data_IF_309234440507
#
_entry.id   IF_309234440507
#
_cell.length_a   1.000
_cell.length_b   1.000
_cell.length_c   1.000
_cell.angle_alpha   90.00
_cell.angle_beta   90.00
_cell.angle_gamma   90.00
#
_symmetry.space_group_name_H-M   'P 1'
#
loop_
_entity.id
_entity.type
_entity.pdbx_description
1 polymer ?
#
# COMPACT_ATOMS: atom_id res chain seq x y z
N UNK A 1 35.41 8.23 -8.11
CA UNK A 1 35.03 6.90 -8.15
C UNK A 1 33.58 6.37 -7.14
N UNK A 2 32.62 7.38 -7.47
CA UNK A 2 31.69 7.03 -6.67
C UNK A 2 30.76 5.85 -6.23
N UNK A 3 31.39 4.40 -7.91
CA UNK A 3 30.34 3.49 -7.42
C UNK A 3 30.79 2.68 -6.48
N UNK A 4 31.85 2.45 -5.56
CA UNK A 4 31.68 1.76 -4.25
C UNK A 4 30.71 2.19 -2.69
N UNK A 5 29.93 3.10 -3.15
CA UNK A 5 29.15 3.64 -1.72
C UNK A 5 27.54 2.83 -2.57
N UNK A 6 27.91 3.09 -3.83
CA UNK A 6 25.97 2.40 -3.92
C UNK A 6 26.38 0.81 -4.49
N UNK A 7 27.15 0.29 -4.66
CA UNK A 7 27.79 -0.78 -4.42
C UNK A 7 27.19 -1.79 -3.69
N UNK A 8 27.88 -1.02 -2.57
CA UNK A 8 27.96 -1.44 -0.55
C UNK A 8 26.50 -1.58 -0.37
N UNK A 9 25.52 -0.75 -0.77
CA UNK A 9 23.94 -0.90 -0.49
C UNK A 9 22.74 -1.21 -0.87
N UNK A 10 23.69 -1.86 -2.29
CA UNK A 10 23.05 -2.68 -3.12
C UNK A 10 23.24 -4.32 -2.49
N UNK A 11 24.57 -4.69 -2.12
CA UNK A 11 25.24 -5.89 -1.47
C UNK A 11 24.84 -6.05 -0.12
N UNK A 12 23.75 -5.14 0.09
CA UNK A 12 23.44 -5.19 1.89
C UNK A 12 22.81 -6.66 2.20
N UNK A 13 23.50 -8.09 2.55
CA UNK A 13 22.57 -9.30 2.81
C UNK A 13 22.95 -8.79 4.28
N UNK A 14 21.88 -10.03 5.12
CA UNK A 14 21.52 -10.15 6.38
C UNK A 14 22.89 -9.97 7.74
N UNK A 15 23.92 -10.79 7.02
CA UNK A 15 25.36 -10.20 7.95
C UNK A 15 25.81 -8.90 7.82
N UNK A 16 25.70 -8.30 7.14
CA UNK A 16 26.33 -6.78 6.89
C UNK A 16 25.26 -5.98 7.49
N UNK A 17 24.17 -5.95 7.55
CA UNK A 17 23.42 -5.62 8.66
C UNK A 17 23.70 -5.78 10.40
N UNK A 18 23.56 -7.13 10.47
CA UNK A 18 24.20 -7.63 11.96
C UNK A 18 25.08 -7.28 12.19
N UNK A 19 26.31 -6.84 11.77
CA UNK A 19 27.57 -5.99 11.70
C UNK A 19 27.12 -4.74 12.44
N UNK A 20 26.66 -3.69 11.54
CA UNK A 20 26.29 -2.72 11.63
C UNK A 20 25.37 -2.17 12.65
N UNK A 21 24.08 -3.48 13.03
CA UNK A 21 23.34 -3.17 14.66
C UNK A 21 24.62 -3.41 15.42
N UNK A 22 25.53 -4.41 15.20
CA UNK A 22 26.54 -4.48 16.37
C UNK A 22 27.01 -3.49 17.22
N UNK A 23 27.98 -3.16 15.91
CA UNK A 23 29.00 -1.23 15.94
C UNK A 23 28.00 -0.60 16.78
N UNK A 24 26.60 -0.37 16.63
CA UNK A 24 25.36 0.39 16.69
C UNK A 24 25.58 0.12 18.17
N UNK A 25 24.87 -1.22 18.74
CA UNK A 25 24.79 -1.48 20.06
C UNK A 25 26.13 -1.68 20.82
N UNK A 26 27.42 -1.33 20.83
CA UNK A 26 28.76 -1.04 20.74
C UNK A 26 28.57 0.49 21.56
N UNK A 27 28.13 1.72 20.65
CA UNK A 27 28.25 2.98 20.86
C UNK A 27 27.38 3.08 21.72
N UNK A 28 25.99 2.89 21.07
CA UNK A 28 24.93 3.18 22.27
C UNK A 28 24.58 2.14 23.56
N UNK A 29 25.01 1.07 23.16
CA UNK A 29 24.88 -0.34 23.85
C UNK A 29 23.58 -0.73 23.80
N UNK A 30 23.29 -2.24 24.13
CA UNK A 30 22.35 -3.44 24.07
C UNK A 30 21.03 -2.57 24.50
N UNK A 31 20.60 -1.92 25.28
CA UNK A 31 19.48 -1.51 26.19
C UNK A 31 18.81 -0.02 25.31
N UNK A 32 19.77 0.43 24.92
CA UNK A 32 19.42 1.40 24.32
C UNK A 32 18.07 1.44 23.19
N UNK A 33 18.52 1.00 22.45
CA UNK A 33 17.43 0.92 21.29
C UNK A 33 16.50 -0.27 21.05
N UNK A 34 16.12 -1.05 22.43
CA UNK A 34 14.96 -1.59 22.41
C UNK A 34 14.29 -0.49 23.74
N UNK A 35 15.27 -0.26 24.08
CA UNK A 35 14.31 1.22 25.18
C UNK A 35 13.51 2.38 24.10
N UNK A 36 14.22 2.93 22.99
CA UNK A 36 14.31 3.66 22.13
C UNK A 36 12.87 3.36 21.14
N UNK A 37 12.70 1.97 21.09
CA UNK A 37 11.63 1.24 20.13
C UNK A 37 10.48 0.64 20.56
N UNK A 38 10.61 0.61 22.05
CA UNK A 38 9.29 0.62 22.63
C UNK A 38 8.71 1.56 23.36
N UNK A 39 9.35 3.20 23.23
CA UNK A 39 8.84 4.43 23.97
C UNK A 39 8.41 4.94 21.98
N UNK A 40 9.18 5.14 21.52
CA UNK A 40 8.58 5.17 19.87
C UNK A 40 7.15 4.29 19.54
N UNK A 41 7.40 3.08 19.43
CA UNK A 41 6.00 2.43 19.35
C UNK A 41 5.00 2.64 20.28
N UNK A 42 5.05 2.97 21.23
CA UNK A 42 4.41 3.35 22.00
C UNK A 42 3.38 4.67 21.11
N UNK A 43 4.40 5.49 21.25
CA UNK A 43 3.90 7.04 20.84
C UNK A 43 3.19 6.78 19.29
N UNK A 44 4.07 5.50 18.56
CA UNK A 44 2.82 5.49 16.98
C UNK A 44 1.90 5.06 17.49
N UNK A 45 1.48 4.11 18.36
CA UNK A 45 0.25 3.44 18.72
C UNK A 45 -0.83 4.77 19.57
N UNK A 46 -0.29 5.78 19.83
CA UNK A 46 -1.36 6.56 20.68
C UNK A 46 -1.89 7.54 19.43
N UNK A 47 -0.42 7.78 18.85
CA UNK A 47 -0.38 8.87 17.88
C UNK A 47 -2.02 8.15 16.71
N UNK A 48 -1.87 6.63 16.15
CA UNK A 48 -2.59 5.92 15.27
C UNK A 48 -4.06 6.01 16.24
N UNK A 49 -4.29 5.79 17.76
CA UNK A 49 -5.36 6.14 18.31
C UNK A 49 -6.17 7.30 18.02
N UNK A 50 -5.01 8.58 18.37
CA UNK A 50 -5.81 9.67 18.43
C UNK A 50 -6.27 10.16 16.72
N UNK A 51 -5.90 9.43 15.68
CA UNK A 51 -5.85 9.89 14.20
C UNK A 51 -7.37 9.03 14.37
N UNK A 52 -7.63 7.83 14.24
CA UNK A 52 -8.36 6.95 14.52
C UNK A 52 -9.88 7.54 15.19
N UNK A 53 -9.96 7.73 16.91
CA UNK A 53 -10.69 8.77 17.17
C UNK A 53 -10.73 10.00 16.21
N UNK A 54 -10.06 10.77 16.18
CA UNK A 54 -10.45 12.01 15.12
C UNK A 54 -11.43 11.28 13.96
N UNK A 55 -11.09 10.32 12.83
CA UNK A 55 -11.65 10.02 11.85
C UNK A 55 -13.17 9.60 12.23
N UNK A 56 -13.31 9.00 13.33
CA UNK A 56 -14.59 8.48 13.75
C UNK A 56 -15.92 9.78 13.80
N UNK A 57 -15.07 11.10 15.01
CA UNK A 57 -15.92 12.16 14.89
C UNK A 57 -15.88 12.57 13.94
N UNK A 58 -15.32 12.83 13.04
CA UNK A 58 -15.44 13.66 11.73
C UNK A 58 -16.61 12.78 10.56
N UNK A 59 -16.60 11.24 10.54
CA UNK A 59 -17.36 10.66 10.01
C UNK A 59 -18.99 10.82 10.29
N UNK A 60 -19.05 10.61 12.19
CA UNK A 60 -20.75 10.47 12.73
C UNK A 60 -20.97 12.40 12.48
N UNK A 61 -20.05 13.45 12.23
CA UNK A 61 -20.57 14.58 12.13
C UNK A 61 -21.06 14.84 10.80
N UNK A 62 -20.50 13.98 9.88
CA UNK A 62 -21.07 14.06 8.41
C UNK A 62 -22.11 12.87 8.03
N UNK A 63 -22.32 12.49 9.08
CA UNK A 63 -23.61 11.23 8.82
C UNK A 63 -24.73 12.00 9.33
N UNK A 64 -24.99 12.68 10.83
CA UNK A 64 -25.79 13.57 10.97
C UNK A 64 -26.05 14.70 10.41
N UNK A 65 -25.49 15.23 9.71
CA UNK A 65 -25.69 16.44 8.89
C UNK A 65 -26.73 15.92 7.42
N UNK A 66 -26.73 15.08 7.24
CA UNK A 66 -27.67 13.98 6.04
C UNK A 66 -28.57 13.22 6.46
N UNK A 67 -29.84 13.71 7.70
CA UNK A 67 -30.97 12.76 8.00
C UNK A 67 -32.00 13.20 8.45
N UNK A 68 -32.04 14.34 7.22
CA UNK A 68 -33.52 14.81 7.41
C UNK A 68 -34.57 15.29 5.78
N UNK A 69 -34.03 14.09 4.65
CA UNK A 69 -34.67 14.28 4.30
C UNK A 69 -35.01 13.19 2.90
N UNK A 70 -36.40 12.59 2.93
CA UNK A 70 -36.95 11.90 1.86
C UNK A 70 -37.26 10.30 2.40
N UNK A 71 -38.08 9.52 2.77
CA UNK A 71 -39.20 8.13 2.48
C UNK A 71 -38.87 7.75 1.35
N UNK A 72 -38.20 6.74 0.64
CA UNK A 72 -38.40 5.70 -0.38
C UNK A 72 -39.21 6.10 -1.83
N UNK A 73 -38.88 5.21 -2.90
CA UNK A 73 -38.11 4.57 -3.51
C UNK A 73 -37.97 4.29 -5.13
N UNK A 74 -36.42 4.49 -5.34
CA UNK A 74 -36.72 3.88 -6.88
C UNK A 74 -35.32 2.90 -7.45
N UNK A 75 -35.98 1.87 -7.34
CA UNK A 75 -35.09 0.97 -8.21
C UNK A 75 -34.47 1.67 -9.42
N UNK A 76 -33.11 1.94 -10.32
CA UNK A 76 -32.73 1.89 -11.52
C UNK A 76 -31.49 1.11 -12.12
N UNK A 77 -32.26 -0.06 -11.64
CA UNK A 77 -31.65 -1.30 -12.61
C UNK A 77 -31.00 -0.84 -13.89
N UNK A 78 -29.71 -1.22 -14.50
CA UNK A 78 -29.07 -0.87 -16.17
C UNK A 78 -29.06 0.03 -17.10
N UNK A 79 -27.74 0.22 -17.03
CA UNK A 79 -27.48 0.58 -18.26
C UNK A 79 -25.72 0.79 -17.67
N UNK A 80 -25.51 0.20 -19.39
CA UNK A 80 -23.74 0.32 -20.14
C UNK A 80 -23.29 -0.84 -19.71
N UNK A 81 -23.55 -1.97 -20.18
CA UNK A 81 -22.72 -2.75 -20.72
C UNK A 81 -23.06 -2.94 -21.99
N UNK A 82 -23.02 -2.44 -23.24
CA UNK A 82 -23.37 -2.55 -24.50
C UNK A 82 -22.66 -1.25 -25.20
N UNK A 83 -21.60 -1.48 -25.75
CA UNK A 83 -20.57 -0.86 -26.97
C UNK A 83 -20.31 -2.03 -27.89
N UNK A 84 -20.29 -2.55 -29.00
CA UNK A 84 -19.83 -2.84 -30.13
C UNK A 84 -18.92 -2.14 -30.75
N UNK A 85 -17.84 -2.53 -31.02
CA UNK A 85 -16.87 -2.36 -31.60
C UNK A 85 -16.55 -3.62 -32.13
N UNK A 86 -17.21 -3.87 -33.79
CA UNK A 86 -17.17 -4.14 -34.77
C UNK A 86 -16.03 -4.24 -35.34
N UNK A 87 -15.08 -5.38 -35.83
CA UNK A 87 -14.53 -5.05 -37.40
C UNK A 87 -12.78 -4.19 -37.22
N UNK A 88 -11.68 -4.91 -37.02
CA UNK A 88 -11.00 -5.12 -37.98
C UNK A 88 -10.36 -6.33 -38.15
N UNK A 89 -10.96 -6.95 -39.17
CA UNK A 89 -11.02 -8.39 -40.10
C UNK A 89 -9.82 -7.62 -41.16
N UNK A 90 -8.95 -7.91 -40.83
CA UNK A 90 -8.00 -7.80 -42.34
C UNK A 90 -6.81 -9.05 -42.17
N UNK A 91 -7.37 -10.24 -42.31
CA UNK A 91 -6.51 -11.28 -43.46
C UNK A 91 -4.76 -10.77 -43.34
N UNK A 92 -4.60 -12.30 -42.85
CA UNK A 92 -3.02 -12.48 -43.79
C UNK A 92 -2.96 -14.07 -43.26
N UNK A 93 -3.66 -14.78 -43.86
CA UNK A 93 -3.28 -15.97 -44.72
C UNK A 93 -2.08 -16.31 -44.53
N UNK A 94 -1.74 -18.09 -43.81
CA UNK A 94 -1.09 -18.47 -44.03
C UNK A 94 -1.43 -20.05 -43.58
N UNK A 95 -3.06 -20.97 -43.72
CA UNK A 95 -2.77 -22.34 -44.23
C UNK A 95 -1.70 -22.99 -44.53
N UNK A 96 -1.35 -24.34 -44.98
CA UNK A 96 -1.61 -25.40 -44.13
C UNK A 96 -0.71 -26.39 -43.53
N UNK A 97 -1.61 -27.06 -42.72
CA UNK A 97 -1.73 -28.62 -42.34
C UNK A 97 -0.42 -29.07 -42.87
N UNK A 98 0.46 -29.74 -42.04
CA UNK A 98 -0.17 -31.40 -42.27
C UNK A 98 -0.02 -32.54 -40.93
N UNK A 99 -1.54 -33.14 -40.88
CA UNK A 99 -1.47 -34.14 -39.47
C UNK A 99 -0.91 -35.64 -40.21
N UNK A 100 -0.18 -36.22 -39.42
CA UNK A 100 0.72 -37.37 -39.65
C UNK A 100 0.30 -37.87 -38.09
#
# INVERSE_FOLDING_TARGET
MPILHLAFIQNLRAPEIILIFLAMLLFFGAKRLPELFRSFGKSIREFKKATSDIEDDIRTAMDEQTTNEADEPEQIQNVQKTSPLDEEDIDSESEPASKG
#
